data_IF_754844539422
#
_entry.id   IF_754844539422
#
_cell.length_a   1.000
_cell.length_b   1.000
_cell.length_c   1.000
_cell.angle_alpha   90.00
_cell.angle_beta   90.00
_cell.angle_gamma   90.00
#
_symmetry.space_group_name_H-M   'P 1'
#
loop_
_entity.id
_entity.type
_entity.pdbx_description
1 polymer ?
#
# COMPACT_ATOMS: atom_id res chain seq x y z
N UNK A 1 -28.26 -13.27 -10.01
CA UNK A 1 -28.24 -12.74 -8.15
C UNK A 1 -28.21 -11.22 -8.35
N UNK A 2 -29.03 -10.69 -6.92
CA UNK A 2 -28.24 -9.24 -6.87
C UNK A 2 -27.52 -8.85 -6.01
N UNK A 3 -26.44 -8.35 -5.87
CA UNK A 3 -25.56 -8.17 -5.58
C UNK A 3 -25.53 -7.45 -4.30
N UNK A 4 -24.93 -8.04 -3.17
CA UNK A 4 -25.86 -8.09 -1.83
C UNK A 4 -24.08 -7.54 -0.88
N UNK A 5 -24.32 -5.61 -0.69
CA UNK A 5 -22.87 -5.21 -0.29
C UNK A 5 -22.54 -5.96 1.21
N UNK A 6 -21.36 -6.18 1.63
CA UNK A 6 -20.71 -6.78 2.76
C UNK A 6 -20.98 -6.20 3.91
N UNK A 7 -22.34 -6.44 4.63
CA UNK A 7 -22.87 -5.72 6.24
C UNK A 7 -21.88 -5.55 7.32
N UNK A 8 -20.52 -6.24 6.98
CA UNK A 8 -19.91 -6.38 8.19
C UNK A 8 -18.26 -6.96 8.06
N UNK A 9 -17.09 -6.64 8.25
CA UNK A 9 -15.94 -7.35 8.85
C UNK A 9 -15.64 -7.40 9.44
N UNK A 10 -14.87 -8.67 10.31
CA UNK A 10 -13.73 -8.90 11.11
C UNK A 10 -12.42 -7.80 10.71
N UNK A 11 -11.82 -7.38 11.52
CA UNK A 11 -10.43 -6.87 11.59
C UNK A 11 -9.68 -7.72 12.29
N UNK A 12 -8.10 -7.90 11.54
CA UNK A 12 -7.21 -8.75 12.33
C UNK A 12 -6.22 -8.18 11.62
N UNK A 13 -4.72 -8.26 12.91
CA UNK A 13 -3.75 -7.94 12.65
C UNK A 13 -2.91 -9.46 12.83
N UNK A 14 -1.87 -9.45 11.47
CA UNK A 14 -1.15 -10.25 11.81
C UNK A 14 0.20 -9.83 12.34
N UNK A 15 0.31 -10.76 13.46
CA UNK A 15 1.79 -10.02 14.27
C UNK A 15 3.34 -10.43 13.76
N UNK A 16 4.40 -10.11 14.20
CA UNK A 16 6.12 -10.27 13.96
C UNK A 16 6.24 -11.70 14.05
N UNK A 17 5.06 -12.37 14.57
CA UNK A 17 5.35 -13.84 14.74
C UNK A 17 4.76 -14.65 13.91
N UNK A 18 3.84 -13.60 13.09
CA UNK A 18 2.47 -14.48 11.94
C UNK A 18 1.31 -14.26 12.67
N UNK A 19 1.37 -15.04 13.84
CA UNK A 19 -0.10 -15.02 14.64
C UNK A 19 -0.77 -14.11 14.20
N UNK A 20 -2.11 -14.10 13.86
CA UNK A 20 -3.27 -13.05 13.58
C UNK A 20 -3.97 -12.56 14.09
N UNK A 21 -4.28 -12.40 15.02
CA UNK A 21 -5.04 -11.71 16.52
C UNK A 21 -6.41 -10.75 15.93
N UNK A 22 -7.22 -10.57 16.39
CA UNK A 22 -8.72 -10.12 16.40
C UNK A 22 -8.38 -8.40 16.93
N UNK A 23 -8.91 -7.91 15.61
CA UNK A 23 -8.30 -6.17 16.11
C UNK A 23 -9.73 -5.31 16.57
N UNK A 24 -10.63 -5.83 15.85
CA UNK A 24 -12.33 -5.22 16.05
C UNK A 24 -13.40 -5.73 14.74
N UNK A 25 -14.19 -4.82 14.73
CA UNK A 25 -15.11 -5.42 13.61
C UNK A 25 -15.77 -3.89 12.75
N UNK A 26 -15.54 -3.64 11.67
CA UNK A 26 -16.11 -2.93 11.12
C UNK A 26 -17.81 -3.27 10.60
N UNK A 27 -18.75 -2.21 10.39
CA UNK A 27 -19.68 -2.92 9.77
C UNK A 27 -20.58 -1.42 9.18
N UNK A 28 -21.69 -1.91 8.44
CA UNK A 28 -22.42 -0.63 7.31
C UNK A 28 -23.33 -0.81 7.59
N UNK A 29 -24.16 0.36 7.49
CA UNK A 29 -25.64 0.11 7.44
C UNK A 29 -26.36 1.77 6.40
N UNK A 30 -27.23 1.99 6.72
CA UNK A 30 -27.82 3.37 5.67
C UNK A 30 -27.45 4.46 6.45
N UNK A 31 -27.03 4.76 7.56
CA UNK A 31 -26.51 5.91 8.05
C UNK A 31 -24.35 5.80 7.84
N UNK A 32 -23.85 5.21 7.73
CA UNK A 32 -22.51 4.48 7.03
C UNK A 32 -21.80 3.80 7.64
N UNK A 33 -20.13 3.64 8.01
CA UNK A 33 -19.56 2.58 8.31
C UNK A 33 -19.46 3.01 9.84
N UNK A 34 -19.37 2.14 10.61
CA UNK A 34 -18.84 2.27 12.10
C UNK A 34 -17.43 0.79 12.58
N UNK A 35 -16.89 1.48 13.51
CA UNK A 35 -15.69 0.37 14.19
C UNK A 35 -15.62 0.38 15.20
N UNK A 36 -15.58 -0.70 16.03
CA UNK A 36 -15.15 -1.08 17.14
C UNK A 36 -14.33 -1.94 17.32
N UNK A 37 -13.12 -1.69 18.47
CA UNK A 37 -12.51 -2.47 18.91
C UNK A 37 -12.91 -3.74 19.90
N UNK A 38 -11.85 -4.74 19.54
CA UNK A 38 -12.46 -6.29 20.83
C UNK A 38 -11.22 -5.61 22.00
N UNK A 39 -12.21 -6.30 22.73
CA UNK A 39 -12.27 -5.82 24.23
C UNK A 39 -10.46 -6.39 24.71
N UNK A 40 -10.30 -7.84 23.70
CA UNK A 40 -9.02 -8.45 24.31
C UNK A 40 -7.94 -7.84 23.42
N UNK A 41 -8.21 -7.08 22.40
CA UNK A 41 -6.71 -6.45 21.74
C UNK A 41 -6.76 -5.09 22.35
N UNK A 42 -7.77 -4.22 22.92
CA UNK A 42 -7.45 -4.03 24.23
C UNK A 42 -6.68 -3.88 25.23
N UNK A 43 -6.93 -4.79 25.70
CA UNK A 43 -6.15 -5.44 27.03
C UNK A 43 -4.94 -5.59 26.63
N UNK A 44 -4.34 -5.64 25.33
CA UNK A 44 -3.28 -6.70 25.19
C UNK A 44 -2.36 -5.65 24.40
N UNK A 45 -2.67 -4.73 23.72
CA UNK A 45 -1.83 -4.42 22.50
C UNK A 45 -1.82 -2.94 22.54
N UNK A 46 -1.76 -1.89 21.50
CA UNK A 46 -1.34 -0.90 21.35
C UNK A 46 -2.59 -0.04 20.24
N UNK A 47 -2.92 0.93 20.40
CA UNK A 47 -3.48 2.17 19.41
C UNK A 47 -3.25 1.81 17.96
N UNK A 48 -3.74 1.52 16.90
CA UNK A 48 -3.41 1.25 15.94
C UNK A 48 -3.31 2.52 14.88
N UNK A 49 -4.37 3.54 15.27
CA UNK A 49 -4.16 5.00 14.41
C UNK A 49 -4.47 6.12 15.92
N UNK A 50 -3.68 6.66 16.68
CA UNK A 50 -3.54 7.16 17.63
C UNK A 50 -4.09 8.40 17.48
N UNK A 51 -4.52 8.95 16.26
CA UNK A 51 -4.94 10.33 15.85
C UNK A 51 -6.39 10.91 15.71
N UNK A 52 -6.94 10.04 15.11
CA UNK A 52 -8.31 9.57 14.34
C UNK A 52 -9.40 8.56 14.81
N UNK A 53 -8.34 7.67 15.58
CA UNK A 53 -9.16 6.58 16.36
C UNK A 53 -9.32 6.06 17.88
N UNK A 54 -9.98 6.69 18.46
CA UNK A 54 -10.45 5.87 20.05
C UNK A 54 -10.00 5.15 20.48
N UNK A 55 -9.14 4.63 21.37
CA UNK A 55 -8.83 3.61 21.54
C UNK A 55 -9.64 2.77 23.19
N UNK A 56 -10.86 2.38 22.78
CA UNK A 56 -11.54 2.26 23.42
C UNK A 56 -12.64 1.00 22.69
N UNK A 57 -13.46 0.46 23.90
CA UNK A 57 -14.46 -0.28 23.63
C UNK A 57 -16.04 0.63 22.75
N UNK A 58 -15.83 1.97 22.47
CA UNK A 58 -17.14 2.56 21.95
C UNK A 58 -17.41 1.89 20.12
N UNK A 59 -18.45 2.52 20.04
CA UNK A 59 -18.61 1.97 18.23
C UNK A 59 -18.78 3.34 18.02
N UNK A 60 -17.08 3.33 16.83
CA UNK A 60 -17.23 4.83 16.26
C UNK A 60 -17.51 5.02 14.88
N UNK A 61 -18.57 5.82 14.49
CA UNK A 61 -18.64 6.31 13.14
C UNK A 61 -17.39 6.75 12.36
N UNK A 62 -17.58 6.14 11.32
CA UNK A 62 -16.88 6.75 10.27
C UNK A 62 -16.69 7.70 9.54
N UNK A 63 -15.52 9.35 9.57
CA UNK A 63 -15.68 10.50 9.22
C UNK A 63 -16.34 10.28 7.75
N UNK A 64 -16.70 11.28 7.25
CA UNK A 64 -17.17 11.22 5.91
C UNK A 64 -16.53 11.67 4.55
N UNK A 65 -15.18 12.68 4.95
CA UNK A 65 -14.00 13.10 4.36
C UNK A 65 -13.26 12.53 5.11
N UNK A 66 -12.15 12.43 4.65
CA UNK A 66 -11.47 12.64 3.28
C UNK A 66 -11.64 11.27 2.66
N UNK A 67 -11.78 10.13 3.35
CA UNK A 67 -11.58 8.69 3.02
C UNK A 67 -12.86 7.91 2.68
N UNK A 68 -14.23 8.65 2.44
CA UNK A 68 -15.49 8.41 1.40
C UNK A 68 -16.25 7.76 3.06
N UNK A 69 -16.07 7.84 3.71
CA UNK A 69 -17.17 7.47 4.93
C UNK A 69 -16.68 6.02 5.87
N UNK A 70 -14.87 6.29 5.49
CA UNK A 70 -13.78 5.25 6.01
C UNK A 70 -13.06 5.65 7.26
N UNK A 71 -12.66 4.90 8.26
CA UNK A 71 -11.88 5.50 9.19
C UNK A 71 -10.35 5.17 8.56
N UNK A 72 -9.29 6.36 8.15
CA UNK A 72 -8.09 6.20 7.72
C UNK A 72 -7.33 5.22 6.99
N UNK A 73 -7.32 4.75 8.77
CA UNK A 73 -6.51 3.12 8.94
C UNK A 73 -7.28 2.54 8.48
N UNK A 74 -8.25 1.95 7.83
CA UNK A 74 -8.81 0.92 7.09
C UNK A 74 -8.70 1.25 5.77
N UNK A 75 -8.81 2.79 5.44
CA UNK A 75 -9.04 3.20 4.06
C UNK A 75 -7.35 2.63 3.12
N UNK A 76 -6.38 3.03 4.10
CA UNK A 76 -5.16 2.95 3.88
C UNK A 76 -4.70 1.33 2.93
N UNK A 77 -6.27 0.56 3.18
CA UNK A 77 -5.61 -0.72 2.86
C UNK A 77 -6.40 -0.80 1.14
N UNK A 78 -7.33 0.00 1.31
CA UNK A 78 -8.22 0.19 -0.22
C UNK A 78 -6.56 0.31 -1.21
N UNK A 79 -6.91 -0.38 -2.44
CA UNK A 79 -5.82 0.29 -3.33
C UNK A 79 -6.38 1.54 -4.49
N UNK A 80 -5.93 1.93 -4.90
CA UNK A 80 -6.11 3.32 -6.01
C UNK A 80 -5.88 2.86 -7.78
N UNK A 81 -6.21 3.60 -8.59
CA UNK A 81 -5.53 3.99 -9.45
C UNK A 81 -5.07 2.27 -9.82
N UNK A 82 -4.15 1.62 -10.09
CA UNK A 82 -3.98 -0.01 -11.07
C UNK A 82 -4.95 -0.97 -10.28
N UNK A 83 -4.96 -0.82 -8.75
CA UNK A 83 -5.81 -2.16 -8.07
C UNK A 83 -7.14 -1.48 -8.39
N UNK A 84 -7.57 -0.79 -8.08
CA UNK A 84 -9.11 0.02 -8.42
C UNK A 84 -9.60 -0.63 -9.72
N UNK A 85 -8.75 -0.49 -10.62
CA UNK A 85 -9.01 -0.91 -11.99
C UNK A 85 -9.11 -2.37 -11.95
N UNK A 86 -7.89 -3.15 -11.71
CA UNK A 86 -8.45 -4.70 -11.63
C UNK A 86 -9.57 -5.14 -10.93
N UNK A 87 -9.48 -4.47 -9.54
CA UNK A 87 -11.41 -4.49 -8.71
C UNK A 87 -12.49 -4.20 -9.60
N UNK A 88 -12.47 -3.38 -10.25
CA UNK A 88 -13.72 -3.16 -11.05
C UNK A 88 -13.81 -3.83 -12.49
N UNK A 89 -12.79 -4.37 -13.07
CA UNK A 89 -13.23 -5.43 -13.87
C UNK A 89 -13.42 -6.87 -13.78
N UNK A 90 -13.31 -7.04 -12.43
CA UNK A 90 -13.55 -8.56 -11.84
C UNK A 90 -15.08 -7.94 -11.40
N UNK A 91 -15.31 -6.95 -10.63
CA UNK A 91 -16.88 -7.00 -10.49
C UNK A 91 -18.08 -6.97 -12.04
N UNK A 92 -17.18 -6.31 -12.62
CA UNK A 92 -17.89 -6.23 -14.28
C UNK A 92 -18.35 -7.33 -14.61
N UNK A 93 -17.19 -8.06 -14.61
CA UNK A 93 -17.33 -9.87 -15.31
C UNK A 93 -18.64 -10.06 -14.65
N UNK A 94 -18.42 -10.29 -13.12
CA UNK A 94 -19.56 -10.40 -13.01
C UNK A 94 -20.82 -9.92 -13.04
N UNK A 95 -21.66 -8.56 -13.43
CA UNK A 95 -22.68 -7.98 -13.91
C UNK A 95 -22.23 -6.97 -13.11
N UNK A 96 -21.76 -6.86 -11.55
CA UNK A 96 -21.61 -5.50 -10.38
C UNK A 96 -21.54 -4.28 -11.40
N UNK A 97 -21.94 -3.32 -11.15
CA UNK A 97 -21.83 -1.70 -11.37
C UNK A 97 -20.77 -1.53 -10.28
N UNK A 98 -19.83 -0.88 -11.39
CA UNK A 98 -19.04 0.21 -9.75
C UNK A 98 -19.56 1.09 -8.96
N UNK A 99 -20.91 1.71 -8.90
CA UNK A 99 -21.64 2.51 -8.32
C UNK A 99 -22.28 1.49 -7.43
N UNK A 100 -22.02 0.42 -7.28
CA UNK A 100 -22.99 -0.68 -5.98
C UNK A 100 -21.81 -0.83 -5.26
N UNK A 101 -20.80 -0.68 -5.54
CA UNK A 101 -19.48 -1.18 -4.73
C UNK A 101 -18.89 -0.15 -3.48
N UNK A 102 -19.63 -1.04 -2.25
CA UNK A 102 -19.06 -0.04 -0.77
C UNK A 102 -17.46 -0.15 -0.65
N UNK A 103 -16.60 0.84 -0.07
CA UNK A 103 -15.48 0.75 0.91
C UNK A 103 -15.55 -0.84 0.97
N UNK A 104 -16.48 -1.18 2.17
CA UNK A 104 -16.88 -2.59 2.98
C UNK A 104 -16.69 -3.54 1.62
N UNK A 105 -17.43 -3.40 0.68
CA UNK A 105 -16.54 -4.76 -0.64
C UNK A 105 -15.15 -4.72 -1.34
N UNK A 106 -14.64 -3.45 -1.30
CA UNK A 106 -13.46 -3.45 -1.77
C UNK A 106 -12.47 -4.15 -0.55
N UNK A 107 -12.49 -3.85 0.82
CA UNK A 107 -11.92 -4.68 2.02
C UNK A 107 -12.18 -5.74 2.07
N UNK A 108 -13.31 -6.31 1.95
CA UNK A 108 -13.27 -7.56 1.47
C UNK A 108 -12.93 -8.18 0.18
N UNK A 109 -12.57 -7.54 -0.77
CA UNK A 109 -11.92 -8.11 -1.74
C UNK A 109 -10.25 -7.91 -1.58
N UNK A 110 -9.82 -7.00 -0.98
CA UNK A 110 -8.26 -6.94 -0.38
C UNK A 110 -7.82 -8.47 0.04
N UNK A 111 -8.76 -8.33 1.71
CA UNK A 111 -8.63 -9.87 2.29
C UNK A 111 -7.86 -9.96 3.14
N UNK A 112 -6.58 -10.63 2.96
CA UNK A 112 -5.27 -10.61 3.71
C UNK A 112 -4.13 -10.05 2.68
N UNK A 113 -4.55 -9.85 1.51
CA UNK A 113 -3.29 -9.10 0.99
C UNK A 113 -2.73 -7.73 1.25
N UNK A 114 -3.92 -7.04 2.09
CA UNK A 114 -3.34 -5.66 2.25
C UNK A 114 -2.12 -5.48 2.34
N UNK A 115 -1.54 -4.22 2.35
CA UNK A 115 -0.35 -4.05 2.08
C UNK A 115 -0.39 -3.17 4.59
N UNK A 116 0.91 -3.64 5.08
CA UNK A 116 0.98 -3.61 6.11
C UNK A 116 0.46 -5.02 7.42
N UNK A 117 -0.20 -4.80 8.19
CA UNK A 117 -0.18 -6.20 9.35
C UNK A 117 -2.44 -6.49 9.06
N UNK A 118 -2.81 -5.55 8.77
CA UNK A 118 -4.45 -5.65 8.59
C UNK A 118 -4.55 -6.75 7.37
N UNK A 119 -5.58 -7.08 7.76
CA UNK A 119 -6.23 -8.25 7.39
C UNK A 119 -7.99 -8.21 7.47
N UNK A 120 -8.82 -8.74 6.60
CA UNK A 120 -10.76 -8.15 6.39
C UNK A 120 -11.14 -9.65 5.80
N UNK A 121 -12.07 -9.90 6.92
CA UNK A 121 -12.70 -11.00 6.87
C UNK A 121 -14.24 -10.91 6.98
N UNK A 122 -15.37 -11.57 6.26
CA UNK A 122 -14.61 -12.80 5.09
C UNK A 122 -14.60 -11.68 4.21
N UNK A 123 -13.37 -12.63 3.43
CA UNK A 123 -13.30 -12.56 1.74
C UNK A 123 -14.12 -12.62 0.81
N UNK A 124 -14.13 -11.45 -0.10
CA UNK A 124 -15.24 -11.73 -1.13
C UNK A 124 -14.79 -13.18 -2.24
N UNK A 125 -16.35 -13.23 -2.29
CA UNK A 125 -16.50 -14.47 -3.18
C UNK A 125 -15.97 -14.47 -4.91
N UNK A 126 -15.37 -13.07 -4.94
CA UNK A 126 -15.38 -12.66 -6.27
C UNK A 126 -13.49 -13.08 -6.86
N UNK A 127 -12.98 -13.11 -5.64
CA UNK A 127 -11.44 -13.10 -4.96
C UNK A 127 -10.75 -14.95 -6.12
N UNK A 128 -10.89 -15.02 -6.89
CA UNK A 128 -10.02 -16.20 -7.23
C UNK A 128 -8.32 -16.47 -6.42
N UNK A 129 -8.92 -17.37 -5.61
CA UNK A 129 -7.26 -17.59 -4.78
C UNK A 129 -6.79 -18.99 -5.19
N UNK A 130 -5.87 -18.89 -6.26
CA UNK A 130 -5.19 -20.14 -6.76
C UNK A 130 -3.28 -20.06 -6.16
N UNK A 131 -3.44 -20.77 -5.46
CA UNK A 131 -2.10 -21.57 -4.78
C UNK A 131 -0.94 -22.12 -5.87
N UNK A 132 -1.04 -21.47 -6.69
CA UNK A 132 0.19 -22.03 -7.89
C UNK A 132 1.73 -21.12 -8.28
N UNK A 133 2.40 -21.84 -8.62
CA UNK A 133 3.70 -21.14 -9.47
C UNK A 133 3.78 -20.19 -10.52
N UNK A 134 3.78 -19.21 -10.62
CA UNK A 134 3.90 -18.11 -11.61
C UNK A 134 4.66 -17.96 -12.26
N UNK A 135 4.91 -17.42 -13.35
CA UNK A 135 5.77 -17.43 -14.40
C UNK A 135 6.04 -15.95 -14.31
N UNK A 136 6.92 -14.79 -13.57
CA UNK A 136 6.99 -13.35 -13.58
C UNK A 136 6.88 -13.00 -15.27
N UNK A 137 7.44 -13.50 -16.11
CA UNK A 137 7.13 -13.03 -17.44
C UNK A 137 5.89 -13.00 -17.87
N UNK A 138 5.21 -14.11 -17.17
CA UNK A 138 3.44 -13.56 -17.64
C UNK A 138 2.79 -13.17 -17.12
N UNK A 139 2.79 -12.57 -15.91
CA UNK A 139 2.40 -11.58 -14.79
C UNK A 139 2.40 -10.60 -15.09
N UNK A 140 4.02 -10.33 -15.73
CA UNK A 140 3.98 -8.59 -16.40
C UNK A 140 3.89 -8.67 -17.52
N UNK A 141 3.79 -9.37 -18.35
CA UNK A 141 3.28 -9.07 -19.97
C UNK A 141 1.74 -8.64 -19.98
N UNK A 142 0.76 -9.56 -19.25
CA UNK A 142 -0.50 -9.64 -18.68
C UNK A 142 -0.56 -7.99 -18.08
N UNK A 143 0.07 -7.25 -16.79
CA UNK A 143 -0.25 -6.13 -16.72
C UNK A 143 -0.04 -5.31 -17.59
N UNK A 144 1.43 -5.65 -18.32
CA UNK A 144 1.52 -4.33 -19.16
C UNK A 144 0.26 -4.08 -20.50
N UNK A 145 -0.15 -5.38 -20.65
CA UNK A 145 -1.13 -5.59 -22.01
C UNK A 145 -2.65 -4.58 -21.62
N UNK A 146 -2.75 -5.20 -20.64
CA UNK A 146 -3.99 -4.75 -19.60
C UNK A 146 -4.17 -3.29 -19.10
N UNK A 147 -2.94 -3.02 -19.15
CA UNK A 147 -2.42 -1.10 -18.60
C UNK A 147 -2.82 -0.47 -19.88
N UNK A 148 -2.65 -0.97 -20.82
CA UNK A 148 -2.35 -0.62 -22.47
C UNK A 148 -3.68 -0.50 -23.30
N UNK A 149 -4.60 -1.36 -22.52
CA UNK A 149 -5.87 -1.69 -23.15
C UNK A 149 -6.19 -2.62 -24.66
N UNK A 150 -4.91 -3.14 -24.39
CA UNK A 150 -4.96 -4.05 -25.28
C UNK A 150 -5.82 -5.44 -24.76
N UNK A 151 -5.82 -5.78 -23.73
CA UNK A 151 -6.48 -6.74 -23.52
C UNK A 151 -7.43 -6.55 -22.11
N UNK A 152 -8.87 -7.15 -22.16
CA UNK A 152 -9.90 -7.17 -21.20
C UNK A 152 -9.62 -8.61 -20.10
N UNK A 153 -9.16 -9.11 -20.32
CA UNK A 153 -8.88 -10.82 -19.80
C UNK A 153 -7.79 -10.13 -18.32
N UNK A 154 -8.74 -10.26 -17.40
CA UNK A 154 -7.84 -9.86 -15.87
C UNK A 154 -7.10 -11.35 -15.38
N UNK A 155 -6.25 -11.67 -15.35
CA UNK A 155 -6.01 -12.75 -14.81
C UNK A 155 -5.78 -12.48 -13.04
N UNK A 156 -6.35 -13.87 -13.12
CA UNK A 156 -6.73 -14.32 -11.43
C UNK A 156 -5.48 -14.03 -10.84
N UNK A 157 -4.25 -14.59 -10.69
CA UNK A 157 -3.00 -14.02 -10.21
C UNK A 157 -3.01 -12.31 -9.83
N UNK A 158 -3.24 -11.63 -10.63
CA UNK A 158 -3.42 -9.64 -10.94
C UNK A 158 -4.06 -9.43 -10.01
N UNK A 159 -5.21 -10.30 -9.88
CA UNK A 159 -6.21 -9.31 -9.38
C UNK A 159 -6.04 -9.96 -7.81
N UNK A 160 -4.83 -11.09 -7.59
CA UNK A 160 -5.00 -11.78 -6.12
C UNK A 160 -3.86 -10.91 -5.66
N UNK A 161 -2.74 -10.36 -6.71
CA UNK A 161 -1.17 -9.62 -6.34
C UNK A 161 -1.48 -7.98 -6.45
N UNK A 162 -2.82 -7.75 -6.77
CA UNK A 162 -2.80 -6.10 -7.46
C UNK A 162 -3.42 -5.16 -6.00
N UNK A 163 -3.62 -5.38 -5.11
CA UNK A 163 -4.15 -4.89 -3.91
C UNK A 163 -3.28 -3.56 -3.28
N UNK A 164 -1.89 -3.44 -4.28
CA UNK A 164 -1.30 -2.64 -3.84
C UNK A 164 -1.65 -0.93 -4.19
N UNK A 165 -1.05 -0.05 -3.66
CA UNK A 165 -1.49 1.62 -4.06
C UNK A 165 -0.74 1.84 -5.50
N UNK A 166 -0.96 2.91 -6.15
CA UNK A 166 -0.33 3.34 -6.81
C UNK A 166 -1.07 3.18 -8.67
N UNK A 167 -0.80 4.08 -9.26
CA UNK A 167 -1.67 4.07 -10.51
C UNK A 167 -0.92 3.34 -11.52
N UNK A 168 0.25 3.04 -11.07
CA UNK A 168 0.97 1.82 -12.48
C UNK A 168 1.51 0.29 -12.35
N UNK A 169 1.10 -0.20 -13.12
CA UNK A 169 0.99 -1.56 -13.17
C UNK A 169 2.23 -2.42 -12.84
N UNK A 170 1.32 -2.83 -11.79
CA UNK A 170 2.71 -4.31 -10.49
C UNK A 170 1.62 -4.91 -9.91
N UNK A 171 2.56 -6.02 -9.39
CA UNK A 171 1.75 -6.88 -8.34
C UNK A 171 2.88 -7.00 -7.41
N UNK A 172 2.15 -7.90 -5.85
CA UNK A 172 2.45 -8.12 -4.94
C UNK A 172 2.66 -9.43 -5.15
N UNK A 173 4.43 -9.94 -4.87
CA UNK A 173 4.72 -11.09 -5.34
C UNK A 173 5.51 -12.00 -4.07
N UNK A 174 5.87 -13.29 -4.37
CA UNK A 174 6.52 -13.92 -3.17
C UNK A 174 7.78 -14.52 -3.79
N UNK A 175 8.92 -14.46 -3.67
CA UNK A 175 9.78 -15.11 -4.55
C UNK A 175 10.86 -16.02 -2.88
N UNK A 176 10.74 -17.37 -3.72
CA UNK A 176 11.86 -18.20 -2.86
C UNK A 176 13.27 -18.49 -2.86
N UNK A 177 14.49 -17.97 -2.13
CA UNK A 177 15.44 -17.55 -2.30
C UNK A 177 15.45 -16.40 -3.41
N UNK A 178 16.56 -16.53 -4.45
CA UNK A 178 16.96 -15.54 -5.45
C UNK A 178 16.60 -15.46 -6.56
N UNK A 179 15.75 -16.60 -6.98
CA UNK A 179 15.40 -16.84 -7.99
C UNK A 179 13.73 -15.89 -8.56
N UNK A 180 13.83 -15.32 -9.31
CA UNK A 180 13.04 -13.79 -9.54
C UNK A 180 12.40 -14.64 -11.23
N UNK A 181 12.53 -15.84 -11.38
CA UNK A 181 11.95 -15.97 -12.80
C UNK A 181 10.30 -16.64 -12.28
N UNK A 182 10.37 -16.88 -11.31
CA UNK A 182 8.56 -18.19 -10.64
C UNK A 182 8.83 -16.92 -9.49
N UNK A 183 6.98 -16.87 -9.11
CA UNK A 183 6.56 -16.08 -7.84
C UNK A 183 5.26 -16.66 -7.69
N UNK A 184 4.85 -16.28 -6.25
CA UNK A 184 3.39 -16.79 -5.76
C UNK A 184 2.65 -15.81 -5.89
N UNK A 185 1.46 -15.51 -5.88
CA UNK A 185 0.31 -14.83 -5.08
C UNK A 185 0.02 -14.76 -3.90
N UNK A 186 0.48 -16.06 -3.01
CA UNK A 186 0.24 -16.95 -1.61
C UNK A 186 1.62 -17.18 -1.00
N UNK A 187 2.13 -16.51 0.04
CA UNK A 187 2.98 -16.80 0.94
C UNK A 187 3.06 -17.96 0.95
N UNK A 188 4.53 -18.55 0.87
CA UNK A 188 4.98 -20.61 1.31
C UNK A 188 6.38 -19.98 2.63
N UNK A 189 6.50 -20.90 3.23
CA UNK A 189 7.26 -21.03 4.60
C UNK A 189 8.90 -20.67 3.75
N UNK A 190 9.77 -19.79 4.04
CA UNK A 190 10.80 -19.48 3.72
C UNK A 190 11.16 -18.23 2.22
N UNK A 191 9.35 -17.61 1.48
CA UNK A 191 9.04 -16.59 1.01
C UNK A 191 9.45 -15.70 1.29
N UNK A 192 10.31 -14.78 0.47
CA UNK A 192 10.47 -13.53 0.62
C UNK A 192 9.08 -12.42 -0.32
N UNK A 193 8.77 -11.47 0.42
CA UNK A 193 7.33 -10.65 -0.13
C UNK A 193 8.07 -9.84 -0.69
N UNK A 194 7.69 -9.63 -2.18
CA UNK A 194 7.83 -8.33 -3.14
C UNK A 194 6.94 -8.10 -3.37
N UNK A 195 6.78 -5.99 -3.80
CA UNK A 195 6.63 -5.45 -5.10
C UNK A 195 7.12 -5.70 -6.48
N UNK A 196 6.67 -5.77 -7.18
CA UNK A 196 7.27 -5.65 -8.39
C UNK A 196 6.43 -4.63 -9.78
N UNK A 197 6.93 -3.76 -9.70
CA UNK A 197 6.78 -2.88 -10.43
C UNK A 197 6.73 -2.98 -12.11
N UNK A 198 6.20 -3.13 -12.97
CA UNK A 198 6.27 -3.35 -13.90
C UNK A 198 6.13 -2.17 -15.35
N UNK A 199 6.78 -1.93 -16.39
CA UNK A 199 6.19 -0.66 -17.31
C UNK A 199 6.13 -1.18 -18.58
N UNK A 200 5.69 0.32 -19.14
CA UNK A 200 5.00 0.34 -20.55
C UNK A 200 5.50 1.41 -21.16
N UNK A 201 5.85 1.26 -22.11
CA UNK A 201 6.04 2.67 -23.41
C UNK A 201 5.20 3.78 -23.34
N UNK A 202 3.72 3.45 -22.93
CA UNK A 202 2.30 4.65 -22.49
C UNK A 202 2.94 5.58 -21.41
N UNK A 203 4.18 5.14 -20.19
CA UNK A 203 4.09 5.88 -19.29
C UNK A 203 5.30 6.74 -19.86
N UNK A 204 4.80 8.43 -18.66
CA UNK A 204 6.14 9.03 -18.84
C UNK A 204 7.28 9.13 -19.37
N UNK A 205 7.59 8.38 -18.71
CA UNK A 205 9.46 7.83 -18.99
C UNK A 205 9.09 6.44 -19.76
N UNK A 206 8.20 5.88 -19.85
CA UNK A 206 7.82 4.83 -21.37
C UNK A 206 8.81 3.81 -20.05
N UNK A 207 10.24 2.55 -20.77
CA UNK A 207 10.03 1.89 -20.20
C UNK A 207 10.69 1.87 -19.23
N UNK A 208 11.52 3.24 -18.85
CA UNK A 208 12.49 3.39 -18.37
C UNK A 208 11.98 3.93 -16.73
N UNK A 209 11.26 4.31 -16.20
CA UNK A 209 10.13 4.81 -14.90
C UNK A 209 11.29 3.82 -14.01
N UNK A 210 11.18 2.63 -13.63
CA UNK A 210 11.80 1.41 -12.82
C UNK A 210 12.79 1.43 -12.89
N UNK A 211 14.14 1.97 -13.88
CA UNK A 211 14.94 2.02 -13.59
C UNK A 211 15.53 3.57 -13.17
N UNK A 212 14.53 5.16 -13.33
CA UNK A 212 14.85 6.07 -12.86
C UNK A 212 14.45 6.26 -11.33
N UNK A 213 13.35 5.09 -10.98
CA UNK A 213 13.19 4.98 -9.47
C UNK A 213 14.65 4.01 -8.85
N UNK A 214 15.05 3.07 -9.68
CA UNK A 214 16.29 2.45 -8.96
C UNK A 214 17.63 3.21 -9.11
N UNK A 215 17.59 4.55 -9.64
CA UNK A 215 18.64 5.47 -9.68
C UNK A 215 18.35 6.32 -8.65
N UNK A 216 17.12 6.86 -8.06
CA UNK A 216 17.15 7.78 -6.89
C UNK A 216 16.80 7.00 -6.16
N UNK A 217 17.06 6.04 -5.49
CA UNK A 217 16.64 4.60 -4.40
C UNK A 217 18.29 4.70 -4.40
N UNK A 218 18.76 4.51 -5.26
CA UNK A 218 20.82 4.53 -5.02
C UNK A 218 21.03 5.83 -4.72
N UNK A 219 20.68 6.91 -5.26
CA UNK A 219 20.60 8.42 -4.39
C UNK A 219 20.59 8.35 -3.18
N UNK A 220 19.13 7.94 -2.83
CA UNK A 220 18.48 8.12 -1.74
C UNK A 220 19.14 7.18 -0.23
N UNK A 221 19.48 6.05 -1.01
CA UNK A 221 21.15 5.34 0.10
C UNK A 221 21.82 6.10 0.42
N UNK A 222 22.37 6.67 -0.61
CA UNK A 222 23.72 7.10 -0.47
C UNK A 222 23.88 8.28 0.56
N UNK A 223 22.37 8.97 0.34
CA UNK A 223 22.61 10.20 1.53
C UNK A 223 21.82 9.44 2.75
N UNK A 224 21.85 8.61 3.02
CA UNK A 224 21.17 7.77 4.38
C UNK A 224 19.86 7.89 4.75
N UNK A 225 18.89 7.79 4.05
CA UNK A 225 17.58 8.07 4.01
C UNK A 225 16.27 6.59 4.07
N UNK A 226 17.53 5.79 4.33
CA UNK A 226 16.68 4.51 4.27
C UNK A 226 16.22 4.01 3.44
N UNK A 227 16.19 3.55 2.05
CA UNK A 227 14.93 3.32 1.15
C UNK A 227 14.73 2.03 1.68
N UNK A 228 13.77 1.22 0.85
CA UNK A 228 13.61 -0.43 1.03
C UNK A 228 14.79 -0.78 0.30
N UNK A 229 14.95 -2.00 0.11
CA UNK A 229 15.61 -2.78 -0.62
C UNK A 229 15.02 -2.90 -2.17
N UNK A 230 15.81 -3.50 -3.08
CA UNK A 230 15.35 -3.28 -4.21
C UNK A 230 15.93 -4.26 -5.62
N UNK A 231 15.75 -4.49 -6.28
CA UNK A 231 16.69 -4.79 -7.47
C UNK A 231 15.85 -4.51 -8.47
N UNK A 232 17.15 -4.57 -9.55
CA UNK A 232 16.43 -4.73 -10.78
C UNK A 232 16.54 -5.92 -11.81
N UNK A 233 14.71 -6.73 -11.93
CA UNK A 233 14.75 -7.85 -12.64
C UNK A 233 15.29 -7.97 -13.85
N UNK A 234 15.54 -8.58 -14.85
CA UNK A 234 15.67 -8.99 -16.28
C UNK A 234 13.90 -8.83 -16.90
N UNK A 235 13.51 -7.82 -17.73
CA UNK A 235 12.36 -8.44 -18.43
C UNK A 235 12.60 -9.04 -19.73
N UNK A 236 11.23 -9.90 -19.77
CA UNK A 236 10.89 -10.37 -21.31
C UNK A 236 11.58 -9.54 -22.47
N UNK A 237 12.17 -10.06 -23.19
CA UNK A 237 12.22 -9.33 -24.48
C UNK A 237 10.79 -8.59 -25.30
N UNK A 238 9.82 -9.26 -25.28
CA UNK A 238 8.66 -9.30 -25.62
C UNK A 238 7.72 -8.16 -25.01
N UNK A 239 8.59 -7.39 -23.89
CA UNK A 239 7.89 -6.53 -22.88
C UNK A 239 8.18 -4.96 -23.60
N UNK A 240 9.35 -5.13 -24.19
CA UNK A 240 9.87 -4.17 -24.81
C UNK A 240 11.31 -3.15 -23.63
N UNK A 241 11.02 -3.86 -22.46
CA UNK A 241 11.94 -3.06 -21.41
C UNK A 241 13.07 -4.40 -21.16
N UNK A 242 14.28 -3.34 -20.72
CA UNK A 242 15.13 -4.15 -19.97
C UNK A 242 15.02 -4.63 -18.96
N UNK A 243 14.69 -4.14 -17.86
CA UNK A 243 14.49 -4.49 -16.73
C UNK A 243 12.96 -3.98 -16.06
N UNK A 244 12.47 -5.23 -14.96
CA UNK A 244 11.39 -4.57 -13.91
C UNK A 244 12.01 -4.12 -12.86
N UNK A 245 11.27 -3.11 -11.81
CA UNK A 245 11.41 -2.70 -10.33
C UNK A 245 10.94 -4.10 -9.52
N UNK A 246 12.18 -4.45 -9.05
CA UNK A 246 11.33 -5.21 -7.31
C UNK A 246 11.38 -4.45 -6.74
N UNK A 247 11.04 -4.25 -5.36
CA UNK A 247 10.65 -3.59 -4.25
C UNK A 247 10.51 -4.77 -3.42
N UNK A 248 11.20 -5.13 -2.09
CA UNK A 248 11.43 -6.02 -0.99
C UNK A 248 10.26 -5.15 0.04
N UNK A 249 9.20 -5.65 0.18
CA UNK A 249 7.99 -5.30 1.33
C UNK A 249 9.41 -5.17 2.86
N UNK A 250 8.87 -3.86 3.33
CA UNK A 250 9.81 -3.64 4.41
C UNK A 250 8.55 -3.97 5.77
N UNK A 251 7.38 -4.14 4.99
CA UNK A 251 6.27 -4.74 6.37
C UNK A 251 5.95 -5.79 6.77
N UNK A 252 6.67 -6.54 6.14
CA UNK A 252 6.92 -8.02 6.03
C UNK A 252 8.35 -8.98 6.44
N UNK A 253 8.18 -9.69 7.41
CA UNK A 253 9.21 -10.18 8.39
C UNK A 253 9.48 -11.67 8.31
N UNK A 254 10.73 -11.61 7.88
CA UNK A 254 10.66 -13.52 7.97
C UNK A 254 11.57 -13.91 9.05
N UNK A 255 11.05 -15.05 9.71
CA UNK A 255 11.39 -15.58 10.70
C UNK A 255 12.30 -16.78 10.67
N UNK A 256 13.26 -16.96 11.72
CA UNK A 256 14.21 -18.28 11.23
C UNK A 256 13.34 -19.44 11.24
N UNK A 257 12.33 -20.13 11.51
CA UNK A 257 11.59 -21.06 11.80
C UNK A 257 10.63 -21.49 10.46
N UNK A 258 10.72 -20.19 9.36
CA UNK A 258 10.34 -20.21 8.33
C UNK A 258 8.59 -19.42 7.84
N UNK A 259 8.40 -19.25 9.23
CA UNK A 259 7.28 -18.31 9.33
C UNK A 259 7.33 -16.54 8.62
N UNK A 260 6.72 -15.81 8.19
CA UNK A 260 6.48 -15.02 8.54
C UNK A 260 5.65 -13.85 9.12
N UNK A 261 5.83 -13.01 9.60
CA UNK A 261 4.91 -12.16 10.49
C UNK A 261 5.09 -10.50 9.69
N UNK A 262 4.71 -9.27 10.15
CA UNK A 262 4.19 -8.09 9.71
C UNK A 262 4.24 -7.02 10.74
N UNK A 263 4.55 -5.87 10.29
CA UNK A 263 4.57 -4.57 10.84
C UNK A 263 3.32 -3.89 10.45
N UNK A 264 2.37 -3.11 11.43
CA UNK A 264 1.55 -2.34 11.22
C UNK A 264 2.14 -1.59 10.03
N UNK A 265 1.06 -1.17 9.23
CA UNK A 265 1.67 0.32 8.40
C UNK A 265 0.37 0.96 8.64
N UNK A 266 0.90 2.18 8.70
CA UNK A 266 0.17 3.51 8.32
C UNK A 266 0.83 4.59 7.80
N UNK A 267 0.31 4.93 6.48
CA UNK A 267 0.28 5.86 6.11
C UNK A 267 0.29 7.68 6.32
N UNK A 268 0.66 8.41 6.35
CA UNK A 268 0.50 9.81 6.53
C UNK A 268 -1.03 9.98 6.10
N UNK A 269 -1.50 9.89 4.84
CA UNK A 269 -2.66 9.70 4.28
C UNK A 269 -3.96 9.75 5.30
N UNK A 270 -4.04 7.81 5.86
CA UNK A 270 -4.84 7.38 6.96
C UNK A 270 -4.38 7.79 8.05
N UNK A 271 -3.22 8.02 8.51
CA UNK A 271 -2.84 8.32 9.74
C UNK A 271 -3.36 9.80 10.46
N UNK A 272 -3.19 10.71 9.28
CA UNK A 272 -3.27 12.10 9.80
C UNK A 272 -4.96 12.66 9.48
N UNK A 273 -5.74 11.81 8.39
CA UNK A 273 -7.13 11.98 7.54
C UNK A 273 -6.55 13.09 6.37
N UNK A 274 -5.39 12.88 6.02
CA UNK A 274 -4.61 14.07 4.26
C UNK A 274 -5.03 13.62 3.61
N UNK A 275 -6.21 14.00 2.48
CA UNK A 275 -6.41 13.57 1.09
C UNK A 275 -5.45 13.38 0.11
N UNK A 276 -4.53 12.59 0.05
CA UNK A 276 -3.61 11.87 -1.23
C UNK A 276 -3.94 12.72 -2.68
N UNK A 277 -5.26 13.34 -2.59
CA UNK A 277 -5.83 13.49 -4.30
C UNK A 277 -5.68 15.20 -4.54
N UNK A 278 -5.28 15.49 -2.93
CA UNK A 278 -5.14 17.28 -3.30
C UNK A 278 -3.96 17.79 -1.92
N UNK A 279 -2.79 18.59 -2.86
CA UNK A 279 -2.31 19.30 -1.53
C UNK A 279 -2.60 19.40 0.05
N UNK A 280 -2.85 18.20 0.55
CA UNK A 280 -3.21 18.16 1.64
C UNK A 280 -2.45 18.42 3.20
N UNK A 281 -0.71 18.09 2.81
CA UNK A 281 0.06 18.05 3.90
C UNK A 281 1.02 19.01 3.85
N UNK A 282 1.91 19.32 4.66
CA UNK A 282 3.13 20.04 4.96
C UNK A 282 3.93 19.11 5.36
N UNK A 283 5.70 19.34 4.87
CA UNK A 283 6.48 19.05 6.11
C UNK A 283 6.39 19.07 7.51
N UNK A 284 5.82 20.34 8.10
CA UNK A 284 5.83 20.03 9.26
C UNK A 284 5.13 19.51 10.00
N UNK A 285 3.53 19.24 9.08
CA UNK A 285 3.04 17.96 10.00
C UNK A 285 3.22 16.79 9.84
N UNK A 286 3.91 16.69 8.73
CA UNK A 286 4.76 14.78 9.10
C UNK A 286 5.89 14.86 10.23
N UNK A 287 6.81 16.13 10.22
CA UNK A 287 8.20 15.82 11.17
C UNK A 287 7.18 16.30 12.37
N UNK A 288 6.31 17.07 13.06
CA UNK A 288 5.78 16.77 14.05
C UNK A 288 4.78 15.35 14.62
N UNK A 289 3.81 14.81 13.56
CA UNK A 289 3.67 13.36 13.54
C UNK A 289 4.30 13.03 13.78
N UNK A 290 5.83 12.49 13.02
CA UNK A 290 7.04 11.59 13.75
C UNK A 290 7.34 11.94 14.73
N UNK A 291 7.73 12.86 15.37
CA UNK A 291 7.91 13.64 16.62
C UNK A 291 6.76 13.13 17.64
N UNK A 292 6.22 12.56 17.88
CA UNK A 292 4.77 12.55 19.02
C UNK A 292 4.53 10.77 18.83
N UNK A 293 4.86 10.17 17.56
CA UNK A 293 4.83 9.01 17.18
C UNK A 293 6.28 7.99 17.87
N UNK A 294 7.09 8.45 17.41
CA UNK A 294 8.70 8.06 17.22
C UNK A 294 9.36 8.46 18.40
N UNK A 295 9.22 9.32 19.12
CA UNK A 295 9.39 9.66 20.39
C UNK A 295 10.82 10.50 20.58
N UNK A 296 11.49 10.47 18.68
CA UNK A 296 12.95 10.47 18.75
C UNK A 296 13.32 12.02 17.95
N UNK A 297 13.72 12.96 18.30
CA UNK A 297 14.53 14.00 17.45
C UNK A 297 15.51 13.46 16.05
N UNK A 298 15.44 12.76 16.29
CA UNK A 298 16.43 11.87 15.46
C UNK A 298 15.45 11.24 13.70
N UNK A 299 14.60 11.20 13.91
CA UNK A 299 13.69 10.93 13.36
C UNK A 299 12.67 11.94 12.81
N UNK A 300 12.47 13.04 13.40
CA UNK A 300 12.17 14.34 12.92
C UNK A 300 13.39 14.66 11.92
N UNK A 301 14.69 14.82 12.19
CA UNK A 301 15.66 14.90 10.94
C UNK A 301 15.73 14.72 9.91
N UNK A 302 15.70 13.04 10.47
CA UNK A 302 15.41 12.71 8.70
C UNK A 302 13.90 12.65 8.15
N UNK A 303 12.68 12.89 8.56
CA UNK A 303 11.89 13.56 7.82
C UNK A 303 12.35 14.86 6.90
N UNK A 304 13.04 15.74 7.96
CA UNK A 304 13.81 16.64 7.05
C UNK A 304 14.76 16.45 6.23
N UNK A 305 15.83 15.12 6.11
CA UNK A 305 16.71 15.30 5.32
C UNK A 305 15.97 14.88 4.11
N UNK A 306 14.76 13.93 4.14
CA UNK A 306 13.91 13.19 3.37
C UNK A 306 13.36 14.61 1.99
N UNK A 307 12.44 15.35 3.27
CA UNK A 307 12.17 16.37 2.41
C UNK A 307 12.98 17.55 1.66
N UNK A 308 14.21 17.42 2.14
CA UNK A 308 15.35 18.31 1.45
C UNK A 308 15.99 17.81 -0.23
N UNK A 309 15.68 15.89 -0.01
CA UNK A 309 16.33 15.28 -1.28
C UNK A 309 14.99 15.42 -2.25
N UNK A 310 13.83 15.18 -1.74
CA UNK A 310 12.39 15.72 -2.96
C UNK A 310 12.76 16.86 -3.37
N UNK A 311 12.85 17.84 -2.82
CA UNK A 311 13.30 19.29 -3.10
C UNK A 311 14.42 19.38 -4.07
N UNK A 312 15.62 18.48 -4.03
CA UNK A 312 16.86 18.83 -4.78
C UNK A 312 16.57 18.24 -5.89
N UNK A 313 15.63 16.56 -6.29
CA UNK A 313 15.83 15.86 -6.78
C UNK A 313 14.35 16.11 -8.05
N UNK A 314 13.60 16.73 -7.52
CA UNK A 314 12.47 17.11 -8.00
C UNK A 314 11.22 16.22 -8.17
N UNK A 315 11.22 15.41 -6.77
CA UNK A 315 10.16 14.63 -6.63
C UNK A 315 8.65 15.46 -6.27
N UNK A 316 7.87 15.59 -6.94
CA UNK A 316 6.83 16.29 -6.48
C UNK A 316 5.52 15.62 -6.62
N UNK A 317 5.62 14.27 -6.46
CA UNK A 317 4.61 13.39 -6.15
C UNK A 317 5.03 12.40 -5.01
N UNK A 318 5.23 13.74 -3.90
CA UNK A 318 5.45 13.24 -2.66
C UNK A 318 4.23 13.53 -1.90
N UNK A 319 2.81 12.91 -2.24
CA UNK A 319 1.39 13.15 -1.94
C UNK A 319 1.63 12.12 -0.15
N UNK A 320 0.67 12.16 0.46
CA UNK A 320 0.16 11.84 1.59
C UNK A 320 0.82 10.29 1.95
N UNK A 321 0.29 9.63 0.46
CA UNK A 321 0.33 7.88 0.93
C UNK A 321 2.24 7.63 0.65
N UNK A 322 3.08 8.13 0.38
CA UNK A 322 3.96 8.30 -0.18
C UNK A 322 5.11 8.56 1.29
N UNK A 323 4.07 8.61 2.44
CA UNK A 323 4.94 8.88 3.57
C UNK A 323 4.48 7.63 4.47
N UNK A 324 5.06 6.81 5.32
CA UNK A 324 3.89 6.05 6.19
C UNK A 324 5.05 5.62 7.95
N UNK A 325 4.50 5.43 8.29
CA UNK A 325 5.03 4.86 9.72
C UNK A 325 4.77 3.04 9.84
N UNK A 326 5.61 2.72 10.61
CA UNK A 326 5.52 0.93 11.10
C UNK A 326 5.35 0.86 12.57
N UNK A 327 4.59 0.13 13.03
CA UNK A 327 4.56 0.27 14.10
C UNK A 327 4.65 -1.92 14.52
N UNK A 328 5.29 -1.77 15.76
CA UNK A 328 5.69 -2.87 15.90
C UNK A 328 4.38 -3.95 16.90
N UNK A 329 4.82 -4.67 17.49
CA UNK A 329 3.78 -5.19 18.18
C UNK A 329 3.71 -4.84 19.58
N UNK A 330 5.00 -4.16 19.83
CA UNK A 330 5.03 -3.32 21.33
C UNK A 330 4.38 -2.19 21.19
N UNK A 331 3.71 -1.55 19.71
CA UNK A 331 3.30 -0.14 19.85
C UNK A 331 4.71 0.75 19.44
N UNK A 332 6.21 0.14 19.29
CA UNK A 332 6.91 1.19 19.07
C UNK A 332 6.76 1.76 17.48
N UNK A 333 6.53 2.90 17.35
CA UNK A 333 6.58 3.61 15.86
C UNK A 333 7.72 3.89 15.06
N UNK A 334 7.88 4.06 14.08
CA UNK A 334 9.41 4.29 13.44
C UNK A 334 8.76 4.86 12.04
N UNK A 335 9.55 5.50 10.99
CA UNK A 335 9.16 6.08 9.93
C UNK A 335 9.14 4.94 9.00
N UNK A 336 8.70 4.39 7.95
CA UNK A 336 8.74 3.37 6.86
C UNK A 336 10.24 3.91 6.26
N UNK A 337 10.75 2.67 5.58
CA UNK A 337 11.60 2.96 4.26
C UNK A 337 11.53 3.97 3.55
N UNK A 338 12.55 4.77 2.88
CA UNK A 338 11.80 5.52 1.81
C UNK A 338 11.37 5.03 0.55
N UNK A 339 10.34 4.94 -0.24
CA UNK A 339 9.82 4.18 -1.07
C UNK A 339 9.10 5.66 -1.85
N UNK A 340 8.51 5.17 -3.35
CA UNK A 340 7.98 5.85 -4.16
C UNK A 340 9.09 6.79 -4.38
N UNK A 341 10.17 7.06 -4.34
CA UNK A 341 11.05 8.19 -4.53
C UNK A 341 11.95 8.30 -5.99
N UNK A 342 11.11 9.01 -6.95
CA UNK A 342 11.51 8.95 -8.28
C UNK A 342 11.10 10.35 -9.06
N UNK A 343 11.62 10.51 -10.17
CA UNK A 343 11.90 12.03 -10.98
C UNK A 343 10.09 12.44 -11.11
N UNK A 344 9.85 12.94 -10.60
CA UNK A 344 7.99 13.05 -10.82
C UNK A 344 7.62 14.68 -10.63
N UNK A 345 7.93 15.48 -11.55
CA UNK A 345 7.43 16.37 -11.70
C UNK A 345 6.09 16.65 -11.93
N UNK A 346 5.36 17.32 -11.21
CA UNK A 346 3.65 18.07 -11.39
C UNK A 346 3.41 18.54 -12.56
N UNK A 347 2.40 18.33 -13.11
CA UNK A 347 2.14 19.10 -13.88
C UNK A 347 1.78 21.20 -13.43
N UNK A 348 1.66 21.28 -12.43
CA UNK A 348 1.44 22.34 -11.95
C UNK A 348 2.76 23.00 -11.40
N UNK A 349 3.97 22.19 -11.63
CA UNK A 349 4.89 22.82 -11.07
C UNK A 349 5.12 22.74 -9.21
N UNK A 350 4.03 21.72 -8.72
CA UNK A 350 3.56 21.89 -7.38
C UNK A 350 4.02 20.74 -6.28
N UNK A 351 4.91 20.18 -5.30
CA UNK A 351 5.20 19.29 -4.62
C UNK A 351 3.61 19.15 -3.93
N UNK A 352 3.11 17.51 -3.90
CA UNK A 352 1.89 17.43 -3.16
C UNK A 352 2.06 17.48 -1.42
N UNK A 353 3.26 17.47 -1.10
CA UNK A 353 3.94 17.82 0.24
C UNK A 353 4.31 19.62 0.16
N UNK A 354 3.91 20.38 0.62
CA UNK A 354 3.88 21.65 0.67
C UNK A 354 5.68 21.91 2.01
N UNK A 355 5.96 23.31 1.82
CA UNK A 355 7.11 23.51 2.48
C UNK A 355 6.98 24.99 3.34
N UNK A 356 6.19 24.21 4.19
CA UNK A 356 5.96 25.73 5.30
C UNK A 356 4.45 26.75 4.42
N UNK A 357 3.65 25.95 4.04
CA UNK A 357 2.65 26.01 3.01
C UNK A 357 3.02 26.94 1.52
N UNK A 358 4.67 26.66 0.93
CA UNK A 358 5.15 26.73 -0.34
C UNK A 358 4.76 25.59 -0.88
N UNK A 359 3.78 25.25 -1.54
CA UNK A 359 4.29 23.69 -2.98
C UNK A 359 4.99 23.90 -3.89
N UNK A 360 4.96 25.17 -4.59
CA UNK A 360 5.34 26.12 -5.79
C UNK A 360 6.81 26.46 -5.77
N UNK A 361 6.88 27.06 -4.49
CA UNK A 361 8.15 27.67 -4.91
C UNK A 361 8.66 27.80 -3.23
N UNK A 362 9.19 26.59 -2.92
CA UNK A 362 10.07 25.68 -1.79
C UNK A 362 10.93 26.54 -0.96
#
# INVERSE_FOLDING_TARGET
MAFNPVPKLNVSRTLSSGAQIHVGVLAQNKQGVFFQYNQDYLARFENLSPFHLNFDGTVQPAPKLPHAGLHGVFADALPDGWGLLLQNRVFRKHGILPINITAMDRLAFVGQSALGALAFSPTSDYVEMKDETIQLDTLGLHAQALFDGETDEVLSELVASGSSGGARPKAQVYFTGDNYTQCRTQPQAHDHAWLVKFTSANLALGHEEGLCEAAYLTMALAAGLNPPEWQLLNAPERSGAEYWLALKRFDYLHNPDGTSGRLHLHSACGLLDADFRTPSMDYMDLIKATKILCKSPAMGQLQFKRAVFNLLVCNQDDHSKNWAFLQSDSGAWQPAPFYDVTFSPSPYGEHATSFAGFGRRP
#
